data_IF_712095069434
#
_entry.id   IF_712095069434
#
_cell.length_a   1.000
_cell.length_b   1.000
_cell.length_c   1.000
_cell.angle_alpha   90.00
_cell.angle_beta   90.00
_cell.angle_gamma   90.00
#
_symmetry.space_group_name_H-M   'P 1'
#
loop_
_entity.id
_entity.type
_entity.pdbx_description
1 polymer ?
#
# COMPACT_ATOMS: atom_id res chain seq x y z
N UNK A 1 -26.09 -0.64 -16.53
CA UNK A 1 -25.36 -0.99 -15.45
C UNK A 1 -24.22 -1.25 -16.35
N UNK A 2 -23.34 -0.14 -16.70
CA UNK A 2 -21.90 0.40 -17.01
C UNK A 2 -21.71 1.50 -15.52
N UNK A 3 -22.79 1.72 -14.65
CA UNK A 3 -22.35 3.10 -14.11
C UNK A 3 -21.60 2.13 -12.02
N UNK A 4 -22.01 0.67 -12.70
CA UNK A 4 -21.54 0.37 -10.89
C UNK A 4 -20.00 -0.34 -11.19
N UNK A 5 -19.98 -0.40 -12.58
CA UNK A 5 -18.13 -0.86 -12.66
C UNK A 5 -17.66 0.17 -12.51
N UNK A 6 -17.49 1.48 -12.50
CA UNK A 6 -16.38 2.60 -11.99
C UNK A 6 -16.73 2.47 -10.57
N UNK A 7 -17.52 2.20 -10.04
CA UNK A 7 -17.20 2.29 -8.36
C UNK A 7 -16.93 0.64 -8.38
N UNK A 8 -16.86 -0.28 -8.52
CA UNK A 8 -16.16 -1.41 -8.09
C UNK A 8 -14.80 -1.12 -8.76
N UNK A 9 -14.21 -1.27 -9.91
CA UNK A 9 -12.84 -0.27 -10.14
C UNK A 9 -12.40 0.64 -9.14
N UNK A 10 -13.18 1.59 -8.81
CA UNK A 10 -12.31 3.00 -7.38
C UNK A 10 -12.42 2.30 -6.57
N UNK A 11 -13.10 1.00 -5.99
CA UNK A 11 -12.82 0.10 -4.65
C UNK A 11 -11.62 -0.95 -5.25
N UNK A 12 -11.63 -1.96 -6.00
CA UNK A 12 -10.37 -1.97 -6.40
C UNK A 12 -9.04 -1.76 -6.38
N UNK A 13 -9.26 0.04 -6.76
CA UNK A 13 -8.37 0.93 -6.99
C UNK A 13 -7.66 1.11 -5.52
N UNK A 14 -8.47 1.08 -4.45
CA UNK A 14 -8.28 1.45 -3.62
C UNK A 14 -7.81 0.25 -2.35
N UNK A 15 -8.28 -1.16 -2.99
CA UNK A 15 -8.46 -1.80 -2.64
C UNK A 15 -7.10 -3.23 -3.15
N UNK A 16 -6.35 -2.86 -4.23
CA UNK A 16 -5.09 -3.05 -5.28
C UNK A 16 -3.86 -3.11 -4.03
N UNK A 17 -4.18 -3.09 -2.82
CA UNK A 17 -2.70 -2.70 -1.46
C UNK A 17 -3.26 -3.98 -1.01
N UNK A 18 -3.44 -5.21 -0.87
CA UNK A 18 -3.41 -6.17 0.19
C UNK A 18 -3.22 -7.49 -0.25
N UNK A 19 -2.47 -8.29 -0.20
CA UNK A 19 -2.36 -9.34 0.66
C UNK A 19 -0.89 -10.33 0.52
N UNK A 20 -0.36 -10.63 1.02
CA UNK A 20 0.20 -11.91 1.82
C UNK A 20 1.50 -11.95 2.35
N UNK A 21 1.79 -12.69 3.39
CA UNK A 21 2.85 -12.57 4.09
C UNK A 21 4.39 -13.89 3.61
N UNK A 22 5.05 -13.64 3.22
CA UNK A 22 6.64 -13.77 3.58
C UNK A 22 7.47 -12.55 3.52
N UNK A 23 8.24 -13.39 4.67
CA UNK A 23 9.32 -11.68 5.28
C UNK A 23 10.17 -11.21 3.92
N UNK A 24 10.12 -10.45 3.52
CA UNK A 24 10.56 -9.37 2.75
C UNK A 24 10.15 -8.22 3.63
N UNK A 25 11.63 -8.22 4.62
CA UNK A 25 11.99 -7.03 5.64
C UNK A 25 11.97 -5.82 4.11
N UNK A 26 11.36 -4.55 4.23
CA UNK A 26 11.53 -3.79 3.78
C UNK A 26 13.01 -3.11 4.57
N UNK A 27 13.72 -2.97 4.03
CA UNK A 27 14.90 -2.09 5.11
C UNK A 27 14.45 -1.05 5.99
N UNK A 28 15.16 -0.82 6.89
CA UNK A 28 14.61 0.01 8.26
C UNK A 28 15.48 1.68 7.65
N UNK A 29 16.26 1.36 6.91
CA UNK A 29 16.72 2.96 6.20
C UNK A 29 16.29 3.46 5.10
N UNK A 30 15.63 4.32 4.84
CA UNK A 30 15.03 4.59 3.93
C UNK A 30 15.90 4.93 2.46
N UNK A 31 17.09 5.41 2.63
CA UNK A 31 18.40 5.58 1.49
C UNK A 31 18.46 4.50 0.87
N UNK A 32 18.66 2.77 1.78
CA UNK A 32 18.82 1.90 1.01
C UNK A 32 17.45 1.27 0.72
N UNK A 33 16.66 1.55 1.13
CA UNK A 33 15.21 1.17 0.07
C UNK A 33 15.19 1.61 -1.10
N UNK A 34 15.51 3.00 -1.12
CA UNK A 34 15.40 3.95 -2.47
C UNK A 34 16.48 3.23 -3.37
N UNK A 35 18.01 2.92 -2.45
CA UNK A 35 19.25 2.98 -3.52
C UNK A 35 18.62 1.13 -4.23
N UNK A 36 18.08 0.63 -3.47
CA UNK A 36 17.24 -1.03 -3.76
C UNK A 36 17.14 -1.07 -4.97
N UNK A 37 15.24 0.03 -4.97
CA UNK A 37 14.63 -0.01 -5.93
C UNK A 37 15.10 0.04 -6.91
N UNK A 38 16.52 1.41 -7.14
CA UNK A 38 16.91 2.17 -7.79
C UNK A 38 18.10 1.06 -9.01
N UNK A 39 18.66 0.10 -7.98
CA UNK A 39 19.52 -0.85 -8.57
C UNK A 39 18.56 -1.70 -9.17
N UNK A 40 17.13 -2.12 -9.09
CA UNK A 40 16.11 -2.98 -9.34
C UNK A 40 15.66 -2.40 -10.79
N UNK A 41 15.68 -1.63 -11.08
CA UNK A 41 15.21 -0.81 -12.34
C UNK A 41 13.98 -0.02 -12.12
N UNK A 42 13.26 -0.04 -11.00
CA UNK A 42 12.26 1.18 -10.45
C UNK A 42 12.94 2.57 -10.41
N UNK A 43 11.60 3.60 -10.93
CA UNK A 43 12.16 4.94 -10.49
C UNK A 43 11.75 4.75 -9.47
N UNK A 44 12.41 5.33 -8.51
CA UNK A 44 12.31 5.20 -7.31
C UNK A 44 12.99 6.62 -6.41
N UNK A 45 11.86 7.40 -5.46
CA UNK A 45 12.29 8.95 -5.06
C UNK A 45 11.35 8.48 -3.39
N UNK A 46 12.26 9.49 -2.96
CA UNK A 46 11.63 10.17 -1.42
C UNK A 46 11.61 11.27 -1.03
N UNK A 47 10.29 11.43 -0.76
CA UNK A 47 9.95 12.51 0.04
C UNK A 47 10.20 12.59 1.61
N UNK A 48 10.99 13.37 1.78
CA UNK A 48 11.69 14.02 3.29
C UNK A 48 10.59 14.93 3.80
N UNK A 49 10.84 15.63 5.05
CA UNK A 49 10.28 16.84 5.99
C UNK A 49 11.10 18.25 5.31
N UNK A 50 10.84 19.07 3.99
CA UNK A 50 11.68 19.45 4.11
C UNK A 50 10.94 20.92 3.96
N UNK A 51 11.74 21.96 3.09
CA UNK A 51 11.08 23.54 3.45
C UNK A 51 9.54 22.91 2.20
N UNK A 52 9.16 22.42 1.72
CA UNK A 52 7.76 22.35 1.24
C UNK A 52 7.15 21.74 3.02
N UNK A 53 6.82 22.72 3.95
CA UNK A 53 6.04 22.43 4.74
C UNK A 53 5.82 21.34 4.76
N UNK A 54 5.88 19.76 5.62
CA UNK A 54 5.37 19.00 6.39
C UNK A 54 5.12 17.76 4.98
N UNK A 55 6.29 17.48 3.74
CA UNK A 55 6.27 16.61 2.91
C UNK A 55 5.48 15.37 3.03
N UNK A 56 6.42 14.53 3.85
CA UNK A 56 6.27 13.73 4.36
C UNK A 56 5.15 13.20 5.47
N UNK A 57 5.20 14.08 6.34
CA UNK A 57 4.65 13.80 7.55
C UNK A 57 2.64 14.90 7.04
N UNK A 58 2.52 15.14 6.20
CA UNK A 58 1.69 15.88 5.76
C UNK A 58 0.53 14.55 4.71
N UNK A 59 1.61 13.96 3.66
CA UNK A 59 0.70 13.40 3.13
C UNK A 59 0.63 11.78 4.19
N UNK A 60 1.32 11.32 5.02
CA UNK A 60 1.24 10.21 5.91
C UNK A 60 0.14 10.52 6.90
N UNK A 61 -0.53 11.91 7.39
CA UNK A 61 -1.79 12.56 8.13
C UNK A 61 -2.91 12.32 7.40
N UNK A 62 -2.80 12.67 6.05
CA UNK A 62 -3.38 12.32 4.85
C UNK A 62 -3.93 10.85 4.45
N UNK A 63 -2.95 10.22 4.79
CA UNK A 63 -3.34 8.93 4.29
C UNK A 63 -4.13 8.10 5.65
N UNK A 64 -3.69 8.68 7.13
CA UNK A 64 -3.87 8.31 8.29
C UNK A 64 -5.47 8.87 8.30
N UNK A 65 -5.77 9.46 7.77
CA UNK A 65 -7.10 10.47 7.82
C UNK A 65 -8.41 9.65 7.12
N UNK A 66 -7.67 8.79 6.09
CA UNK A 66 -8.65 8.15 4.97
C UNK A 66 -9.01 6.45 5.96
N UNK A 67 -8.42 6.43 7.28
CA UNK A 67 -8.24 5.53 7.79
C UNK A 67 -8.56 5.35 9.19
N UNK A 68 -9.02 6.79 9.35
CA UNK A 68 -9.75 6.88 10.88
C UNK A 68 -7.78 6.53 11.84
N UNK A 69 -7.03 6.91 11.53
CA UNK A 69 -6.02 6.53 12.31
C UNK A 69 -5.48 7.86 12.97
N UNK A 70 -5.26 7.92 13.91
CA UNK A 70 -5.09 9.24 15.29
C UNK A 70 -3.28 8.77 14.78
N UNK A 71 -2.02 9.66 14.21
CA UNK A 71 -0.94 9.53 14.44
C UNK A 71 -0.59 9.81 15.72
N UNK A 72 0.42 9.09 16.67
CA UNK A 72 1.01 9.71 17.85
C UNK A 72 2.51 10.36 17.32
N UNK A 73 3.11 10.39 16.41
CA UNK A 73 4.20 10.31 15.88
C UNK A 73 4.20 10.73 14.63
N UNK A 74 5.22 11.15 13.81
CA UNK A 74 5.40 12.02 12.92
C UNK A 74 5.99 11.13 11.81
N UNK A 75 5.83 11.24 10.53
CA UNK A 75 6.63 10.60 9.39
C UNK A 75 7.63 11.43 8.72
N UNK A 76 8.94 10.35 9.07
CA UNK A 76 10.32 11.28 8.46
C UNK A 76 10.77 11.33 7.02
N UNK A 77 10.37 10.49 6.56
CA UNK A 77 10.28 10.13 5.35
C UNK A 77 9.43 9.11 4.59
N UNK A 78 8.34 9.01 3.28
CA UNK A 78 7.87 8.32 2.08
C UNK A 78 8.97 7.65 0.99
N UNK A 79 8.97 6.92 1.10
CA UNK A 79 10.04 6.20 -0.59
C UNK A 79 9.08 5.72 -1.19
N UNK A 80 9.01 5.99 -2.41
CA UNK A 80 7.94 5.47 -3.40
C UNK A 80 8.95 5.05 -4.76
N UNK A 81 8.55 3.75 -5.10
CA UNK A 81 8.97 3.01 -6.05
C UNK A 81 8.13 2.78 -7.07
N UNK A 82 7.89 2.80 -8.43
CA UNK A 82 7.32 2.63 -9.73
C UNK A 82 8.06 1.61 -10.88
N UNK A 83 7.96 0.76 -11.28
CA UNK A 83 8.46 -0.02 -11.96
C UNK A 83 8.34 1.12 -13.79
N UNK A 84 9.09 1.09 -14.45
CA UNK A 84 8.75 1.72 -16.10
C UNK A 84 7.35 1.60 -16.55
N UNK A 85 7.27 0.14 -16.83
CA UNK A 85 5.69 0.06 -17.11
C UNK A 85 4.08 0.10 -16.41
N UNK A 86 4.89 0.89 -15.33
CA UNK A 86 3.72 1.34 -14.13
C UNK A 86 2.95 0.49 -13.27
N UNK A 87 3.35 -0.89 -13.80
CA UNK A 87 2.73 -2.57 -13.20
C UNK A 87 2.96 -2.62 -11.87
N UNK A 88 4.39 -2.45 -11.48
CA UNK A 88 4.52 -2.48 -10.48
C UNK A 88 4.97 -1.44 -9.58
N UNK A 89 4.56 -1.20 -8.11
CA UNK A 89 4.40 0.17 -7.17
C UNK A 89 5.01 -0.42 -5.66
N UNK A 90 5.39 0.16 -4.82
CA UNK A 90 5.59 0.08 -3.62
C UNK A 90 5.60 1.95 -2.97
N UNK A 91 5.21 1.65 -1.57
CA UNK A 91 5.32 2.82 -0.95
C UNK A 91 5.86 2.60 0.85
N UNK A 92 6.73 3.20 1.12
CA UNK A 92 7.07 3.39 2.39
C UNK A 92 7.11 4.36 3.30
N UNK A 93 6.67 4.21 4.49
CA UNK A 93 6.40 4.80 5.24
C UNK A 93 7.45 4.79 6.39
N UNK A 94 8.26 5.75 6.99
CA UNK A 94 9.03 5.55 7.67
C UNK A 94 8.78 6.79 8.86
N UNK A 95 7.84 6.08 10.09
CA UNK A 95 7.80 6.84 11.17
C UNK A 95 8.77 6.88 11.87
N UNK A 96 8.83 8.13 12.94
CA UNK A 96 9.34 7.82 14.37
C UNK A 96 9.40 6.88 14.97
N UNK A 97 8.20 6.31 15.18
CA UNK A 97 7.50 5.14 16.03
C UNK A 97 6.91 4.33 15.45
N UNK A 98 7.17 3.02 16.00
CA UNK A 98 6.56 1.43 15.41
C UNK A 98 4.97 2.11 15.82
N UNK A 99 4.26 2.25 16.38
CA UNK A 99 3.05 1.99 16.64
C UNK A 99 2.06 2.83 15.96
N UNK A 100 3.05 4.03 15.15
CA UNK A 100 1.77 4.01 14.11
C UNK A 100 1.99 3.35 12.54
N UNK A 101 3.35 2.88 12.04
CA UNK A 101 3.19 2.05 11.53
C UNK A 101 2.33 0.76 11.67
N UNK A 102 2.65 0.35 13.12
CA UNK A 102 1.69 -0.99 13.21
C UNK A 102 0.06 -0.52 13.35
N UNK A 103 -0.51 0.49 13.11
CA UNK A 103 -1.75 1.42 13.05
C UNK A 103 -2.39 1.18 11.89
N UNK A 104 -1.39 1.71 10.70
CA UNK A 104 -1.50 1.38 8.96
C UNK A 104 -1.45 0.22 8.96
N UNK A 105 -0.70 -0.44 9.45
CA UNK A 105 -0.78 -1.97 8.95
C UNK A 105 -1.95 -3.06 9.55
N UNK A 106 -2.77 -2.25 10.71
CA UNK A 106 -3.81 -3.04 11.31
C UNK A 106 -4.90 -2.55 10.31
N UNK A 107 -5.32 -0.94 10.02
CA UNK A 107 -6.36 -0.72 9.29
C UNK A 107 -6.48 -0.96 8.03
N UNK A 108 -5.02 -1.20 7.05
CA UNK A 108 -5.06 -2.39 5.87
C UNK A 108 -5.78 -3.99 5.88
N UNK A 109 -5.17 -4.00 7.41
CA UNK A 109 -5.72 -5.33 7.11
C UNK A 109 -7.12 -5.69 7.20
N UNK A 110 -8.11 -4.97 8.02
CA UNK A 110 -9.49 -4.34 8.19
C UNK A 110 -9.84 -4.01 6.99
N UNK A 111 -9.41 -3.29 6.01
CA UNK A 111 -10.24 -2.49 4.88
C UNK A 111 -9.87 -4.12 3.81
N UNK A 112 -8.66 -5.16 3.63
CA UNK A 112 -8.84 -5.35 2.89
C UNK A 112 -9.90 -6.85 3.07
N UNK A 113 -10.63 -7.15 4.81
CA UNK A 113 -11.40 -8.42 5.09
C UNK A 113 -12.49 -7.21 4.61
N UNK A 114 -12.69 -6.24 4.59
CA UNK A 114 -13.91 -5.42 4.22
C UNK A 114 -14.38 -6.01 2.84
N UNK A 115 -13.27 -5.37 1.50
CA UNK A 115 -13.15 -5.57 0.25
C UNK A 115 -13.41 -6.71 -0.29
N UNK A 116 -12.76 -8.08 0.40
CA UNK A 116 -13.30 -9.20 0.30
C UNK A 116 -14.74 -9.58 0.47
N UNK A 117 -14.93 -9.47 1.55
CA UNK A 117 -16.70 -9.19 1.87
C UNK A 117 -17.78 -8.55 0.96
N UNK A 118 -17.29 -7.57 0.66
CA UNK A 118 -17.81 -6.88 -0.09
C UNK A 118 -17.66 -7.49 -1.73
N UNK A 119 -16.67 -7.96 -2.08
CA UNK A 119 -16.52 -8.83 -3.48
C UNK A 119 -17.44 -9.12 -3.46
N UNK A 120 -17.14 -10.71 -2.34
CA UNK A 120 -18.27 -11.84 -2.26
C UNK A 120 -19.73 -11.28 -2.38
N UNK A 121 -20.01 -10.15 -1.85
CA UNK A 121 -21.37 -9.64 -1.97
C UNK A 121 -22.00 -9.66 -3.09
N UNK A 122 -21.59 -8.54 -3.75
CA UNK A 122 -21.42 -8.31 -5.29
C UNK A 122 -21.57 -9.62 -6.08
N UNK A 123 -20.85 -10.74 -6.05
CA UNK A 123 -20.71 -12.02 -6.61
C UNK A 123 -21.99 -12.25 -6.37
N UNK A 124 -22.47 -12.75 -4.90
CA UNK A 124 -23.66 -13.38 -4.73
C UNK A 124 -25.34 -13.05 -5.12
N UNK A 125 -24.90 -11.32 -4.99
CA UNK A 125 -25.92 -10.40 -5.69
C UNK A 125 -25.71 -10.71 -7.31
N UNK A 126 -25.41 -11.10 -7.66
CA UNK A 126 -25.24 -10.93 -9.58
C UNK A 126 -24.61 -10.13 -10.05
N UNK A 127 -23.97 -9.30 -9.19
CA UNK A 127 -23.64 -8.17 -9.95
C UNK A 127 -22.23 -7.90 -10.41
N UNK A 128 -21.53 -8.94 -10.28
CA UNK A 128 -19.92 -9.30 -10.84
C UNK A 128 -19.95 -10.80 -11.71
N UNK A 129 -19.57 -11.18 -12.66
CA UNK A 129 -19.76 -12.29 -13.16
C UNK A 129 -18.22 -13.35 -12.36
N UNK A 130 -18.75 -14.26 -12.12
CA UNK A 130 -17.55 -15.49 -11.48
C UNK A 130 -16.29 -15.06 -11.85
N UNK A 131 -15.88 -14.81 -12.95
CA UNK A 131 -14.55 -15.03 -13.50
C UNK A 131 -14.02 -13.03 -12.96
N UNK A 132 -15.20 -12.11 -13.32
CA UNK A 132 -14.49 -10.85 -12.72
C UNK A 132 -14.10 -11.14 -11.06
N UNK A 133 -15.11 -11.54 -10.36
CA UNK A 133 -14.37 -11.88 -9.02
C UNK A 133 -13.58 -12.97 -9.15
N UNK A 134 -12.86 -13.89 -9.60
CA UNK A 134 -11.65 -14.41 -9.48
C UNK A 134 -10.70 -13.60 -9.55
N UNK A 135 -10.61 -13.01 -10.75
CA UNK A 135 -9.93 -11.95 -11.07
C UNK A 135 -9.23 -11.07 -9.74
N UNK A 136 -10.02 -10.13 -9.75
CA UNK A 136 -10.15 -9.31 -8.26
C UNK A 136 -9.32 -10.05 -7.41
N UNK A 137 -9.84 -11.43 -6.88
CA UNK A 137 -8.91 -12.00 -5.95
C UNK A 137 -7.32 -12.51 -6.31
N UNK A 138 -7.23 -12.83 -7.44
CA UNK A 138 -5.78 -12.87 -7.91
C UNK A 138 -5.18 -11.31 -7.81
N UNK A 139 -5.60 -10.37 -8.26
CA UNK A 139 -4.94 -9.18 -8.32
C UNK A 139 -5.33 -8.58 -6.77
N UNK A 140 -5.74 -8.96 -5.61
CA UNK A 140 -5.55 -8.49 -4.43
C UNK A 140 -4.69 -9.51 -3.65
N UNK A 141 -3.88 -11.29 -4.21
CA UNK A 141 -2.96 -11.94 -4.15
C UNK A 141 -1.44 -11.09 -3.85
N UNK A 142 -1.65 -10.32 -5.20
CA UNK A 142 -0.46 -9.78 -5.52
C UNK A 142 0.67 -8.51 -4.90
N UNK A 143 -0.56 -7.88 -3.90
CA UNK A 143 -0.55 -6.69 -3.16
C UNK A 143 0.33 -7.35 -1.64
N UNK A 144 1.36 -6.64 -1.40
CA UNK A 144 2.07 -6.96 -0.34
C UNK A 144 1.90 -5.68 0.74
N UNK A 145 1.95 -5.88 2.21
CA UNK A 145 2.25 -4.55 2.95
C UNK A 145 2.56 -5.44 4.46
N UNK A 146 3.00 -4.53 5.17
CA UNK A 146 3.51 -5.00 6.50
C UNK A 146 4.06 -3.91 7.28
N UNK A 147 4.87 -4.39 8.39
CA UNK A 147 5.72 -3.38 8.92
C UNK A 147 6.78 -4.11 9.04
N UNK A 148 8.10 -3.17 9.25
CA UNK A 148 9.87 -3.12 9.57
C UNK A 148 9.81 -2.55 10.16
N UNK A 149 10.38 -2.38 11.97
CA UNK A 149 10.49 -2.03 12.53
C UNK A 149 9.67 -0.05 13.23
N UNK A 150 9.92 0.64 12.41
CA UNK A 150 8.94 1.98 12.11
C UNK A 150 9.08 2.14 10.63
N UNK A 151 8.70 1.43 10.08
CA UNK A 151 8.45 1.43 9.12
C UNK A 151 7.06 0.76 8.55
N UNK A 152 6.53 1.19 7.69
CA UNK A 152 4.68 0.60 7.69
C UNK A 152 5.16 0.61 5.52
N UNK A 153 5.10 -0.49 4.72
CA UNK A 153 4.86 -0.44 3.95
C UNK A 153 3.83 -0.97 3.03
N UNK A 154 3.20 -0.85 1.88
CA UNK A 154 2.31 -1.67 0.80
C UNK A 154 2.98 -1.52 -0.51
N UNK A 155 2.77 -2.77 -1.34
CA UNK A 155 2.95 -2.29 -2.75
C UNK A 155 2.78 -3.82 -3.33
N UNK A 156 3.14 -3.62 -4.55
CA UNK A 156 3.16 -5.74 -5.52
C UNK A 156 4.51 -6.24 -4.72
N UNK A 157 4.09 -7.27 -4.97
CA UNK A 157 5.00 -8.47 -4.20
C UNK A 157 6.31 -8.31 -4.98
N UNK A 158 6.34 -8.45 -6.56
CA UNK A 158 7.95 -7.81 -6.74
C UNK A 158 8.53 -6.89 -6.48
N UNK A 159 7.64 -5.55 -6.31
CA UNK A 159 8.60 -3.99 -5.81
C UNK A 159 8.79 -4.23 -4.47
N UNK A 160 7.85 -4.51 -3.60
CA UNK A 160 8.49 -4.95 -2.28
C UNK A 160 9.29 -5.76 -1.75
N UNK A 161 9.78 -6.88 -2.90
CA UNK A 161 11.06 -7.83 -3.15
C UNK A 161 11.88 -6.74 -3.43
N UNK A 162 12.20 -6.10 -4.25
CA UNK A 162 13.13 -4.95 -5.17
C UNK A 162 13.82 -4.09 -4.05
N UNK A 163 13.28 -3.45 -2.65
CA UNK A 163 13.61 -2.99 -1.36
C UNK A 163 14.54 -3.94 -0.88
N UNK A 164 14.81 -4.85 -1.12
CA UNK A 164 15.60 -5.81 -0.18
C UNK A 164 16.79 -5.79 -1.41
#
# INVERSE_FOLDING_TARGET
MKKNIGKILAVILVVSVLATVLCACVPSNFSKAEANLKANGYVAETLENGDIANGANAMAKLAAAAYDITLTGKCDNIVTGVSEDGKQSVTIYYFDNAKDAKAFNKACKADLKKAKDELKKQKDAGNISEDDYKKALEEMKDVKFGVSGKAFYYGTKAAVKACN
#
